data_IF_193052264042
#
_entry.id   IF_193052264042
#
_cell.length_a   1.000
_cell.length_b   1.000
_cell.length_c   1.000
_cell.angle_alpha   90.00
_cell.angle_beta   90.00
_cell.angle_gamma   90.00
#
_symmetry.space_group_name_H-M   'P 1'
#
loop_
_entity.id
_entity.type
_entity.pdbx_description
1 polymer ?
#
# COMPACT_ATOMS: atom_id res chain seq x y z
N UNK A 1 26.16 29.33 -30.70
CA UNK A 1 24.46 28.76 -30.90
C UNK A 1 24.21 27.34 -30.95
N UNK A 2 24.38 26.53 -32.51
CA UNK A 2 24.40 25.13 -32.51
C UNK A 2 24.75 24.68 -31.70
N UNK A 3 26.02 24.15 -30.82
CA UNK A 3 26.49 23.18 -29.56
C UNK A 3 25.94 23.04 -28.47
N UNK A 4 24.72 24.31 -28.03
CA UNK A 4 24.18 24.30 -26.84
C UNK A 4 22.95 23.90 -26.88
N UNK A 5 22.23 23.93 -28.43
CA UNK A 5 20.75 23.63 -28.54
C UNK A 5 20.50 22.22 -29.34
N UNK A 6 22.02 21.62 -29.47
CA UNK A 6 21.73 20.68 -30.25
C UNK A 6 22.65 19.50 -28.65
N UNK A 7 23.08 19.60 -27.56
CA UNK A 7 23.32 19.13 -26.60
C UNK A 7 22.03 19.35 -25.38
N UNK A 8 21.51 20.69 -25.43
CA UNK A 8 20.00 20.43 -24.46
C UNK A 8 18.42 19.32 -25.37
N UNK A 9 19.17 19.72 -27.07
CA UNK A 9 17.99 18.41 -27.71
C UNK A 9 18.64 16.94 -27.64
N UNK A 10 19.75 16.76 -27.19
CA UNK A 10 20.47 15.50 -26.71
C UNK A 10 19.64 15.09 -25.30
N UNK A 11 19.70 15.97 -24.89
CA UNK A 11 19.46 15.65 -22.94
C UNK A 11 18.24 15.44 -23.06
N UNK A 12 17.30 16.08 -23.84
CA UNK A 12 16.19 16.01 -23.50
C UNK A 12 14.77 15.40 -24.73
N UNK A 13 15.02 15.10 -25.50
CA UNK A 13 14.55 14.67 -27.02
C UNK A 13 14.12 13.58 -27.14
N UNK A 14 14.79 12.55 -26.88
CA UNK A 14 14.69 10.94 -27.27
C UNK A 14 14.81 9.81 -25.95
N UNK A 15 14.85 10.42 -24.81
CA UNK A 15 14.04 9.34 -23.86
C UNK A 15 12.58 9.24 -23.96
N UNK A 16 11.62 8.22 -24.06
CA UNK A 16 10.62 8.25 -24.08
C UNK A 16 10.16 8.71 -22.47
N UNK A 17 9.57 9.74 -22.93
CA UNK A 17 8.97 9.97 -21.69
C UNK A 17 7.51 9.74 -21.53
N UNK A 18 7.64 8.31 -20.70
CA UNK A 18 6.89 7.51 -20.92
C UNK A 18 5.73 7.66 -20.33
N UNK A 19 4.04 7.75 -21.07
CA UNK A 19 3.11 8.03 -21.06
C UNK A 19 2.85 8.56 -19.25
N UNK A 20 2.26 9.59 -18.74
CA UNK A 20 1.93 10.23 -17.19
C UNK A 20 1.36 8.79 -16.42
N UNK A 21 1.73 8.24 -15.56
CA UNK A 21 0.89 7.17 -14.96
C UNK A 21 0.52 7.56 -13.93
N UNK A 22 -1.16 7.55 -14.74
CA UNK A 22 -2.16 8.03 -13.57
C UNK A 22 -2.28 7.35 -12.51
N UNK A 23 -1.80 8.41 -11.66
CA UNK A 23 -2.40 8.23 -9.88
C UNK A 23 -2.84 8.84 -9.25
N UNK A 24 -4.21 7.95 -8.50
CA UNK A 24 -5.20 8.58 -7.68
C UNK A 24 -4.94 10.09 -7.23
N UNK A 25 -5.81 10.95 -6.85
CA UNK A 25 -5.62 11.83 -6.24
C UNK A 25 -5.47 11.34 -4.56
N UNK A 26 -4.72 12.37 -4.31
CA UNK A 26 -4.28 12.22 -2.56
C UNK A 26 -3.94 13.23 -1.62
N UNK A 27 -5.06 13.58 -1.17
CA UNK A 27 -4.37 14.79 -0.15
C UNK A 27 -3.72 14.62 1.01
N UNK A 28 -3.30 15.06 1.96
CA UNK A 28 -2.15 14.73 2.71
C UNK A 28 -2.42 14.15 3.51
N UNK A 29 -3.73 13.48 4.01
CA UNK A 29 -4.26 12.59 4.99
C UNK A 29 -4.66 11.58 4.68
N UNK A 30 -4.24 11.32 2.96
CA UNK A 30 -4.19 9.68 2.18
C UNK A 30 -5.64 9.60 1.57
N UNK A 31 -6.65 10.92 2.01
CA UNK A 31 -7.62 10.77 1.14
C UNK A 31 -7.95 10.58 0.01
N UNK A 32 -9.15 10.18 -0.59
CA UNK A 32 -8.90 10.19 -2.50
C UNK A 32 -10.35 10.52 -2.62
N UNK A 33 -10.71 10.71 -4.11
CA UNK A 33 -11.62 11.06 -4.35
C UNK A 33 -13.13 9.97 -4.02
N UNK A 34 -12.50 9.10 -3.79
CA UNK A 34 -13.76 7.99 -3.32
C UNK A 34 -13.81 8.17 -1.51
N UNK A 35 -15.12 8.73 -0.91
CA UNK A 35 -14.88 9.25 0.48
C UNK A 35 -14.81 7.98 0.95
N UNK A 36 -14.02 7.67 2.10
CA UNK A 36 -14.03 6.63 3.11
C UNK A 36 -12.89 5.58 2.43
N UNK A 37 -12.66 5.71 1.19
CA UNK A 37 -10.84 4.98 0.75
C UNK A 37 -10.22 5.75 1.13
N UNK A 38 -9.38 5.41 1.66
CA UNK A 38 -7.75 6.03 1.84
C UNK A 38 -6.58 5.13 1.03
N UNK A 39 -5.68 5.74 1.01
CA UNK A 39 -4.15 5.48 0.09
C UNK A 39 -3.37 5.60 0.61
N UNK A 40 -2.46 4.70 0.79
CA UNK A 40 -1.05 4.42 1.92
C UNK A 40 -0.12 3.92 0.95
N UNK A 41 1.46 4.03 1.38
CA UNK A 41 2.70 3.56 0.97
C UNK A 41 2.91 4.56 -0.12
N UNK A 42 4.02 3.51 -1.44
CA UNK A 42 4.21 4.19 -2.38
C UNK A 42 3.20 4.60 -3.19
N UNK A 43 1.47 4.08 -3.23
CA UNK A 43 0.58 4.54 -4.13
C UNK A 43 0.24 5.97 -3.94
N UNK A 44 0.77 6.46 -2.31
CA UNK A 44 0.46 7.87 -2.06
C UNK A 44 1.58 8.97 -2.39
N UNK A 45 3.04 8.61 -3.57
CA UNK A 45 3.28 9.18 -4.16
C UNK A 45 5.13 8.79 -3.42
N UNK A 46 5.84 9.28 -2.39
CA UNK A 46 7.07 8.56 -1.63
C UNK A 46 7.38 7.27 -1.50
N UNK A 47 8.23 6.39 -2.24
CA UNK A 47 8.43 4.99 -2.02
C UNK A 47 9.89 4.77 -1.37
N UNK A 48 9.58 5.28 0.24
CA UNK A 48 10.52 4.69 1.20
C UNK A 48 9.32 4.11 2.01
N UNK A 49 10.37 3.24 2.82
CA UNK A 49 9.72 2.03 3.94
C UNK A 49 9.46 2.89 5.34
N UNK A 50 10.14 3.89 5.29
CA UNK A 50 9.35 4.55 7.25
C UNK A 50 7.62 5.32 6.68
N UNK A 51 8.07 6.21 5.78
CA UNK A 51 6.97 6.82 5.03
C UNK A 51 5.35 5.25 4.70
N UNK A 52 5.72 4.38 3.94
CA UNK A 52 4.97 3.28 3.61
C UNK A 52 4.77 3.12 5.03
N UNK A 53 5.38 2.86 6.25
CA UNK A 53 4.96 2.08 7.46
C UNK A 53 3.77 3.22 7.99
N UNK A 54 4.52 4.81 8.23
CA UNK A 54 3.95 5.75 8.59
C UNK A 54 2.03 5.79 7.86
N UNK A 55 2.19 5.97 6.94
CA UNK A 55 0.98 6.62 5.91
C UNK A 55 0.28 5.13 5.89
N UNK A 56 1.05 3.85 5.93
CA UNK A 56 -0.34 2.98 6.83
C UNK A 56 -0.76 3.06 7.75
N UNK A 57 -0.48 3.08 9.05
CA UNK A 57 -0.44 3.34 10.06
C UNK A 57 -1.71 4.60 10.16
N UNK A 58 -1.37 5.77 9.74
CA UNK A 58 -2.38 7.10 9.74
C UNK A 58 -3.41 6.70 9.41
N UNK A 59 -3.39 5.84 8.24
CA UNK A 59 -4.59 5.70 7.30
C UNK A 59 -5.74 4.61 8.24
N UNK A 60 -4.45 3.40 9.43
CA UNK A 60 -6.05 2.72 10.05
C UNK A 60 -6.54 3.98 10.86
N UNK A 61 -5.48 4.46 11.37
CA UNK A 61 -5.67 5.32 12.93
C UNK A 61 -6.78 6.55 12.21
N UNK A 62 -6.89 6.68 11.61
CA UNK A 62 -7.74 7.79 10.46
C UNK A 62 -9.30 7.02 10.20
N UNK A 63 -9.25 5.71 9.76
CA UNK A 63 -10.16 4.72 9.52
C UNK A 63 -11.24 4.84 11.04
N UNK A 64 -10.58 4.50 12.05
CA UNK A 64 -10.72 3.90 13.48
C UNK A 64 -11.62 5.05 13.77
N UNK A 65 -11.16 6.48 14.17
CA UNK A 65 -11.79 7.78 14.64
C UNK A 65 -12.86 7.92 13.93
N UNK A 66 -12.95 7.69 12.34
CA UNK A 66 -13.88 7.86 11.70
C UNK A 66 -15.47 6.87 11.47
N UNK A 67 -14.16 5.76 12.09
CA UNK A 67 -15.44 4.62 12.25
C UNK A 67 -16.30 5.04 13.25
N UNK A 68 -15.73 5.75 14.61
CA UNK A 68 -16.50 5.95 16.13
C UNK A 68 -17.69 6.68 15.63
N UNK A 69 -17.53 7.31 14.74
CA UNK A 69 -18.33 8.49 14.42
C UNK A 69 -19.53 7.65 13.73
N UNK A 70 -19.36 7.21 12.81
CA UNK A 70 -20.53 6.27 12.34
C UNK A 70 -21.55 5.41 12.49
N UNK A 71 -22.76 4.82 11.97
CA UNK A 71 -23.33 4.26 12.78
C UNK A 71 -22.65 2.51 12.81
N UNK A 72 -22.93 1.42 13.95
CA UNK A 72 -22.76 0.37 13.39
C UNK A 72 -23.10 -0.53 11.82
N UNK A 73 -21.83 -1.43 11.93
CA UNK A 73 -21.66 -2.04 10.59
C UNK A 73 -23.06 -2.88 10.31
N UNK A 74 -23.84 -3.21 9.61
CA UNK A 74 -25.06 -4.16 9.28
C UNK A 74 -24.04 -5.36 8.53
N UNK A 75 -24.77 -6.82 8.98
CA UNK A 75 -24.96 -8.03 9.27
C UNK A 75 -23.08 -8.23 9.24
N UNK A 76 -22.55 -8.86 8.29
CA UNK A 76 -21.26 -9.02 7.96
C UNK A 76 -19.68 -8.12 7.43
N UNK A 77 -20.28 -6.24 7.13
CA UNK A 77 -20.05 -5.56 7.20
C UNK A 77 -18.24 -5.54 8.24
N UNK A 78 -17.03 -6.01 7.91
CA UNK A 78 -16.09 -5.02 8.61
C UNK A 78 -15.68 -4.20 8.85
N UNK A 79 -14.67 -3.51 9.82
CA UNK A 79 -14.60 -2.12 9.44
C UNK A 79 -13.75 -1.63 9.29
N UNK A 80 -13.14 -2.36 9.12
CA UNK A 80 -11.96 -1.78 7.34
C UNK A 80 -11.15 -2.99 6.72
N UNK A 81 -11.13 -2.55 4.92
CA UNK A 81 -10.87 -3.70 4.34
C UNK A 81 -9.41 -2.91 3.81
N UNK A 82 -8.42 -3.59 3.98
CA UNK A 82 -6.96 -3.69 3.55
C UNK A 82 -6.47 -4.42 2.05
N UNK A 83 -6.32 -3.20 1.33
CA UNK A 83 -5.77 -4.20 -0.20
C UNK A 83 -4.24 -3.85 -0.25
N UNK A 84 -3.63 -5.16 -0.53
CA UNK A 84 -2.06 -5.34 -0.45
C UNK A 84 -1.57 -5.42 1.03
N UNK A 85 -1.08 -6.60 1.04
CA UNK A 85 -0.23 -7.39 2.39
C UNK A 85 1.25 -6.81 1.92
N UNK A 86 1.86 -5.28 1.24
CA UNK A 86 2.97 -5.01 1.40
C UNK A 86 3.20 -3.97 2.72
N UNK A 87 4.57 -3.58 2.92
CA UNK A 87 4.79 -2.64 3.84
C UNK A 87 3.76 -2.10 4.73
N UNK A 88 3.04 -1.39 4.01
CA UNK A 88 2.06 0.00 4.27
C UNK A 88 0.71 -0.81 4.83
N UNK A 89 0.15 -1.92 3.99
CA UNK A 89 -0.83 -2.46 4.60
C UNK A 89 -0.53 -3.25 5.56
N UNK A 90 0.40 -4.14 5.87
CA UNK A 90 0.87 -4.35 7.02
C UNK A 90 0.54 -3.89 8.35
N UNK A 91 1.49 -2.53 7.81
CA UNK A 91 1.56 -1.04 8.87
C UNK A 91 0.18 -0.87 9.69
N UNK A 92 -0.81 -1.22 8.53
CA UNK A 92 -2.34 -0.69 8.52
C UNK A 92 -2.93 -2.03 9.17
N UNK A 93 -2.46 -3.17 9.12
CA UNK A 93 -3.44 -4.31 9.41
C UNK A 93 -2.74 -4.16 11.64
N UNK A 94 -1.47 -4.08 11.68
CA UNK A 94 -1.08 -4.13 12.98
C UNK A 94 -1.40 -2.92 13.80
N UNK A 95 -2.04 -1.52 13.50
CA UNK A 95 -2.42 -0.44 13.95
C UNK A 95 -4.07 -0.79 13.90
N UNK A 96 -5.26 -1.85 13.11
CA UNK A 96 -6.15 -2.21 12.92
C UNK A 96 -5.91 -3.09 13.93
N UNK A 97 -4.98 -4.15 14.48
CA UNK A 97 -4.91 -5.30 15.85
C UNK A 97 -4.80 -4.82 16.60
N UNK A 98 -4.13 -3.59 17.03
CA UNK A 98 -3.88 -2.69 18.54
C UNK A 98 -5.27 -1.90 18.41
N UNK A 99 -5.75 -1.48 17.66
CA UNK A 99 -7.30 -0.73 18.14
C UNK A 99 -8.58 -1.91 18.31
N UNK A 100 -8.46 -3.57 18.31
CA UNK A 100 -8.93 -4.21 18.29
C UNK A 100 -10.26 -4.07 16.79
N UNK A 101 -10.10 -3.63 15.90
CA UNK A 101 -11.16 -3.30 14.78
C UNK A 101 -10.92 -4.73 14.66
N UNK A 102 -12.40 -4.66 13.63
CA UNK A 102 -12.81 -6.01 12.88
C UNK A 102 -11.86 -5.94 11.29
N UNK A 103 -10.96 -6.16 11.13
CA UNK A 103 -10.23 -6.07 9.52
C UNK A 103 -9.69 -7.43 9.20
N UNK A 104 -9.66 -7.10 7.49
CA UNK A 104 -8.86 -8.07 6.84
C UNK A 104 -7.97 -8.04 6.06
N UNK A 105 -6.71 -8.34 5.58
CA UNK A 105 -5.67 -8.08 4.33
C UNK A 105 -6.01 -8.78 3.24
N UNK A 106 -6.20 -8.29 2.06
CA UNK A 106 -6.62 -8.76 0.82
C UNK A 106 -5.47 -8.64 -0.11
N UNK A 107 -4.42 -9.89 -0.03
CA UNK A 107 -3.33 -9.89 -0.60
C UNK A 107 -3.48 -11.04 -2.25
N UNK A 108 -3.07 -10.56 -2.63
CA UNK A 108 -2.76 -11.76 -4.12
C UNK A 108 -1.64 -12.85 -4.23
N UNK A 109 -0.81 -12.19 -3.70
CA UNK A 109 0.25 -13.26 -3.82
C UNK A 109 0.56 -13.57 -1.88
N UNK A 110 2.09 -13.53 -1.24
CA UNK A 110 2.44 -13.94 0.18
C UNK A 110 2.63 -12.27 0.41
N UNK A 111 1.89 -11.81 2.11
CA UNK A 111 2.59 -10.93 2.75
C UNK A 111 4.17 -10.14 2.36
N UNK A 112 4.37 -9.17 2.19
CA UNK A 112 5.89 -8.63 1.67
C UNK A 112 6.28 -9.26 -0.02
N UNK A 113 5.43 -9.90 -0.63
CA UNK A 113 5.64 -10.51 -1.60
C UNK A 113 7.37 -9.58 -2.41
N UNK A 114 7.04 -8.16 -2.55
CA UNK A 114 8.06 -7.10 -3.24
C UNK A 114 9.39 -7.33 -2.39
N UNK A 115 9.52 -7.64 -0.97
CA UNK A 115 10.71 -7.55 -0.65
C UNK A 115 11.03 -8.92 -1.13
N UNK A 116 10.45 -9.81 -0.45
CA UNK A 116 11.19 -11.34 -0.60
C UNK A 116 11.37 -11.56 -2.21
N UNK A 117 11.05 -10.63 -3.08
CA UNK A 117 11.27 -10.84 -4.63
C UNK A 117 12.21 -9.90 -4.92
N UNK A 118 13.07 -9.17 -4.06
CA UNK A 118 14.95 -8.19 -3.96
C UNK A 118 15.60 -9.52 -4.37
N UNK A 119 16.86 -8.91 -5.21
CA UNK A 119 18.06 -9.72 -5.46
C UNK A 119 18.77 -10.03 -4.01
N UNK A 120 18.96 -11.23 -3.98
CA UNK A 120 19.57 -11.58 -2.64
C UNK A 120 20.74 -11.04 -2.48
N UNK A 121 20.85 -10.07 -0.98
CA UNK A 121 21.77 -9.10 -0.41
C UNK A 121 21.18 -8.34 -1.32
N UNK A 122 20.88 -7.69 -1.39
CA UNK A 122 19.99 -5.94 -1.81
C UNK A 122 20.04 -5.49 -0.37
N UNK A 123 21.05 -4.13 -0.60
CA UNK A 123 21.20 -3.25 0.28
C UNK A 123 19.86 -2.22 0.53
N UNK A 124 19.57 -2.26 2.05
CA UNK A 124 18.35 -1.32 2.37
C UNK A 124 18.61 -0.47 2.74
N UNK A 125 17.97 0.94 2.34
CA UNK A 125 17.95 2.07 3.19
C UNK A 125 16.98 2.62 3.73
N UNK A 126 16.53 2.30 5.17
CA UNK A 126 15.16 3.19 5.96
C UNK A 126 15.36 4.25 5.92
N UNK A 127 15.79 5.50 4.93
CA UNK A 127 15.38 6.97 4.96
C UNK A 127 14.14 7.08 5.08
N UNK A 128 13.96 8.52 6.23
CA UNK A 128 14.97 9.18 6.62
C UNK A 128 15.10 8.58 8.37
N UNK A 129 16.66 8.45 8.58
CA UNK A 129 16.52 8.01 9.38
C UNK A 129 16.20 8.39 10.77
N UNK A 130 16.25 9.49 10.80
CA UNK A 130 15.66 10.60 11.70
C UNK A 130 14.05 10.46 11.95
N UNK A 131 13.19 9.78 10.93
CA UNK A 131 12.07 9.79 11.25
C UNK A 131 11.60 8.09 12.11
N UNK A 132 10.38 8.78 13.12
CA UNK A 132 9.85 7.47 13.50
C UNK A 132 8.50 7.32 13.22
N UNK A 133 7.97 6.24 11.98
CA UNK A 133 6.90 6.05 11.71
C UNK A 133 5.68 6.47 12.96
N UNK A 134 4.69 6.44 12.58
CA UNK A 134 3.45 6.71 13.83
C UNK A 134 3.30 5.20 14.27
N UNK A 135 3.25 4.30 13.40
CA UNK A 135 2.64 2.51 13.88
C UNK A 135 3.92 1.52 15.05
N UNK A 136 3.45 1.12 14.99
CA UNK A 136 4.33 -0.10 16.18
C UNK A 136 5.18 -0.68 15.18
N UNK A 137 4.92 -0.78 14.11
CA UNK A 137 6.31 -1.30 12.72
C UNK A 137 7.20 -0.33 12.95
N UNK A 138 8.44 -0.84 13.20
CA UNK A 138 9.71 -0.07 12.71
C UNK A 138 10.97 -1.13 11.87
N UNK A 139 11.67 -0.25 11.11
CA UNK A 139 12.24 -0.86 10.35
C UNK A 139 13.86 0.17 10.83
N UNK A 140 15.19 -0.86 10.68
CA UNK A 140 16.26 -0.91 10.65
C UNK A 140 17.44 -1.58 10.22
N UNK A 141 16.66 -2.61 9.68
CA UNK A 141 17.83 -3.84 8.50
C UNK A 141 18.35 -2.71 7.54
N UNK A 142 19.24 -3.36 6.62
CA UNK A 142 20.32 -2.52 6.08
C UNK A 142 20.85 -3.34 4.62
N UNK A 143 19.89 -5.11 4.65
CA UNK A 143 19.74 -5.81 3.91
C UNK A 143 18.66 -6.67 3.74
N UNK A 144 18.06 -6.98 2.30
CA UNK A 144 16.83 -7.76 2.23
C UNK A 144 16.36 -8.66 3.42
N UNK A 145 16.83 -9.65 3.59
CA UNK A 145 16.74 -11.05 3.91
C UNK A 145 16.75 -10.64 5.83
N UNK A 146 17.62 -9.32 6.48
CA UNK A 146 17.24 -9.00 7.88
C UNK A 146 16.33 -8.33 7.93
N UNK A 147 15.42 -7.07 6.90
CA UNK A 147 14.62 -6.32 6.83
C UNK A 147 13.12 -7.42 6.64
N UNK A 148 13.31 -8.48 5.73
CA UNK A 148 11.95 -9.40 5.63
C UNK A 148 11.74 -10.20 7.19
N UNK A 149 12.90 -10.58 7.93
CA UNK A 149 12.74 -11.25 9.09
C UNK A 149 12.32 -9.90 10.09
N UNK A 150 12.92 -9.15 10.39
CA UNK A 150 12.69 -7.93 11.02
C UNK A 150 11.12 -7.79 10.70
N UNK A 151 10.19 -7.77 9.70
CA UNK A 151 9.37 -7.19 9.69
C UNK A 151 8.05 -8.52 10.06
N UNK A 152 8.52 -9.47 9.43
CA UNK A 152 7.79 -11.08 9.84
C UNK A 152 7.43 -11.35 11.55
N UNK A 153 8.95 -11.17 12.05
CA UNK A 153 8.91 -10.91 13.55
C UNK A 153 7.96 -10.01 14.27
N UNK A 154 7.84 -8.67 13.72
CA UNK A 154 7.08 -7.90 14.11
C UNK A 154 5.52 -7.77 14.18
N UNK A 155 5.42 -8.80 12.97
CA UNK A 155 3.58 -8.90 12.83
C UNK A 155 3.15 -10.21 13.02
N UNK A 156 4.18 -11.28 13.97
CA UNK A 156 3.81 -12.61 13.85
C UNK A 156 2.83 -12.67 15.23
N UNK A 157 3.36 -11.79 16.43
CA UNK A 157 2.52 -11.49 17.78
C UNK A 157 0.75 -10.99 17.19
N UNK A 158 0.84 -10.28 15.88
CA UNK A 158 -0.74 -9.76 15.82
C UNK A 158 -1.97 -10.67 15.24
N UNK A 159 -1.61 -11.85 14.80
CA UNK A 159 -2.19 -12.66 14.31
C UNK A 159 -3.14 -12.03 13.14
N UNK A 160 -2.57 -11.68 12.23
CA UNK A 160 -3.10 -10.63 11.50
C UNK A 160 -3.80 -11.17 10.53
N UNK A 161 -5.25 -11.59 9.98
CA UNK A 161 -6.21 -11.81 9.32
C UNK A 161 -6.11 -11.32 7.83
N UNK A 162 -5.62 -12.40 6.85
CA UNK A 162 -4.81 -12.32 5.68
C UNK A 162 -6.00 -13.26 4.63
N UNK A 163 -6.88 -12.49 3.70
CA UNK A 163 -7.80 -13.09 2.32
C UNK A 163 -6.56 -13.25 1.17
N UNK A 164 -6.62 -14.28 0.81
CA UNK A 164 -5.86 -14.39 -0.09
C UNK A 164 -6.33 -14.38 -1.37
N UNK A 165 -6.74 -13.35 -2.01
CA UNK A 165 -7.39 -13.38 -3.00
C UNK A 165 -7.06 -11.29 -3.95
N UNK A 166 -7.54 -11.68 -5.06
CA UNK A 166 -6.58 -10.18 -6.11
C UNK A 166 -8.07 -9.49 -6.13
N UNK A 167 -8.11 -8.29 -5.30
CA UNK A 167 -9.13 -7.48 -5.45
C UNK A 167 -8.84 -6.35 -6.73
N UNK A 168 -10.48 -6.31 -7.80
CA UNK A 168 -10.01 -5.58 -8.96
C UNK A 168 -10.47 -4.28 -8.93
N UNK A 169 -11.93 -3.99 -8.12
CA UNK A 169 -12.08 -2.63 -7.69
C UNK A 169 -13.04 -2.06 -6.74
N UNK A 170 -13.10 -1.44 -5.97
CA UNK A 170 -13.94 -0.81 -4.70
C UNK A 170 -15.26 -0.09 -5.44
N UNK A 171 -16.47 -0.16 -4.71
CA UNK A 171 -17.43 -0.03 -5.30
C UNK A 171 -18.42 0.88 -3.91
N UNK A 172 -19.70 1.70 -4.11
CA UNK A 172 -20.45 1.49 -3.11
C UNK A 172 -21.83 0.10 -3.25
N UNK A 173 -22.20 -0.13 -2.58
CA UNK A 173 -23.23 -1.16 -1.82
C UNK A 173 -23.70 -0.29 -0.71
N UNK A 174 -25.36 -0.47 -0.89
CA UNK A 174 -26.44 -0.35 0.41
C UNK A 174 -25.79 0.79 1.55
N UNK A 175 -24.53 1.79 1.27
CA UNK A 175 -24.09 2.45 2.19
C UNK A 175 -22.71 2.12 2.72
N UNK A 176 -22.52 0.91 2.40
CA UNK A 176 -21.00 0.52 2.97
C UNK A 176 -20.35 0.08 1.65
N UNK A 177 -18.94 0.43 1.60
CA UNK A 177 -17.78 -0.15 0.57
C UNK A 177 -17.93 -1.56 0.49
N UNK A 178 -17.78 -1.94 -0.69
CA UNK A 178 -17.83 -3.64 -1.25
C UNK A 178 -16.47 -3.54 -1.82
N UNK A 179 -15.25 -4.17 -1.16
CA UNK A 179 -13.95 -4.69 -2.31
C UNK A 179 -14.34 -5.89 -3.34
N UNK A 180 -14.25 -5.53 -4.27
CA UNK A 180 -14.69 -6.66 -5.73
C UNK A 180 -13.60 -7.50 -5.55
N UNK A 181 -13.68 -8.41 -5.26
CA UNK A 181 -12.75 -9.77 -5.48
C UNK A 181 -12.44 -10.54 -7.40
N UNK A 182 -11.74 -10.86 -7.89
CA UNK A 182 -11.53 -10.81 -8.75
C UNK A 182 -12.51 -12.60 -9.38
N UNK A 183 -12.37 -13.02 -8.10
CA UNK A 183 -12.83 -14.58 -7.91
C UNK A 183 -13.25 -14.33 -6.44
N UNK A 184 -14.83 -15.36 -6.11
CA UNK A 184 -15.57 -14.83 -5.13
C UNK A 184 -16.30 -13.79 -4.66
N UNK A 185 -17.28 -13.70 -3.31
CA UNK A 185 -17.49 -13.07 -2.56
C UNK A 185 -17.27 -11.97 -2.78
N UNK A 186 -17.72 -10.30 -2.84
CA UNK A 186 -17.23 -9.00 -2.33
C UNK A 186 -16.94 -8.96 -0.49
N UNK A 187 -16.13 -8.15 -0.13
CA UNK A 187 -15.84 -7.85 1.46
C UNK A 187 -16.49 -6.18 1.32
N UNK A 188 -17.22 -6.79 2.06
CA UNK A 188 -18.03 -5.21 2.95
C UNK A 188 -17.42 -4.56 3.54
N UNK A 189 -16.55 -3.56 4.13
CA UNK A 189 -16.28 -2.86 5.26
C UNK A 189 -16.97 -1.29 4.85
N UNK A 190 -16.59 -1.23 5.85
CA UNK A 190 -17.03 0.77 6.36
C UNK A 190 -16.04 2.11 5.98
N UNK A 191 -14.54 1.05 5.86
CA UNK A 191 -13.40 2.00 5.26
C UNK A 191 -12.54 1.21 4.58
N UNK A 192 -12.26 1.18 3.58
CA UNK A 192 -10.99 0.62 2.62
C UNK A 192 -9.57 1.25 2.92
N UNK A 193 -8.54 0.67 2.93
CA UNK A 193 -7.04 1.62 2.85
C UNK A 193 -6.41 0.28 1.48
N UNK A 194 -6.25 0.90 0.43
CA UNK A 194 -5.92 0.31 -0.66
C UNK A 194 -3.81 1.02 -0.29
N UNK A 195 -3.12 -0.14 -0.28
CA UNK A 195 -1.57 0.22 0.07
C UNK A 195 -1.07 -1.12 -0.78
N UNK A 196 -1.36 -1.04 -2.13
CA UNK A 196 -1.15 -1.90 -3.46
C UNK A 196 0.41 -1.56 -3.86
N UNK A 197 0.66 -0.52 -3.18
CA UNK A 197 2.12 0.01 -4.13
C UNK A 197 2.50 0.55 -5.48
N UNK A 198 3.61 0.13 -5.72
CA UNK A 198 3.73 0.52 -7.35
C UNK A 198 4.49 -0.87 -8.35
N UNK A 199 5.06 -1.60 -7.57
CA UNK A 199 6.08 -2.30 -8.08
C UNK A 199 5.24 -3.91 -8.68
N UNK A 200 4.03 -4.08 -8.31
CA UNK A 200 3.28 -5.32 -8.82
C UNK A 200 3.33 -5.82 -10.46
N UNK A 201 2.81 -4.75 -10.64
CA UNK A 201 2.90 -5.22 -12.16
C UNK A 201 4.22 -4.29 -13.32
N UNK A 202 4.90 -5.11 -13.63
CA UNK A 202 5.77 -4.42 -14.57
C UNK A 202 5.43 -4.38 -15.66
N UNK A 203 6.07 -3.36 -16.18
CA UNK A 203 5.37 -2.61 -17.46
C UNK A 203 6.69 -3.78 -18.62
N UNK A 204 5.43 -4.23 -20.08
CA UNK A 204 5.85 -5.64 -20.75
C UNK A 204 6.70 -4.73 -21.93
N UNK A 205 7.64 -5.27 -22.48
CA UNK A 205 9.00 -4.99 -23.09
C UNK A 205 7.63 -4.75 -24.36
N UNK A 206 6.72 -5.44 -24.84
CA UNK A 206 5.82 -5.40 -26.21
C UNK A 206 7.28 -5.62 -27.74
N UNK A 207 7.77 -6.37 -27.15
CA UNK A 207 9.00 -6.88 -28.45
C UNK A 207 8.70 -8.41 -28.46
N UNK A 208 8.90 -9.06 -29.89
CA UNK A 208 9.08 -10.78 -29.89
C UNK A 208 9.81 -11.87 -28.89
N UNK A 209 9.21 -12.44 -28.29
CA UNK A 209 9.91 -13.12 -27.51
C UNK A 209 9.67 -12.96 -26.15
N UNK A 210 9.01 -11.93 -25.61
CA UNK A 210 8.68 -11.83 -24.51
C UNK A 210 7.72 -12.70 -24.13
#
# INVERSE_FOLDING_TARGET
MHLLSAYANWLHLRWPAGRVERLPVVDEAGGCSVAGVSIAGDLAGVPLLKFSLDTGAKAAQRAAEAILAMPPGEGATIDVAIIGGGVAGMAAAAECARRKLRFTVIEAGEPFTTIANFPVAKPIFTYPKAMTPAGVLQVGATVKEALLEELRAQIAPLDIPVTHATATHVERRNGALAVMLADGAPILARRVIVAIGRSGNFRRLGVTGE
#
